data_IF_319892088563
#
_entry.id   IF_319892088563
#
_cell.length_a   1.000
_cell.length_b   1.000
_cell.length_c   1.000
_cell.angle_alpha   90.00
_cell.angle_beta   90.00
_cell.angle_gamma   90.00
#
_symmetry.space_group_name_H-M   'P 1'
#
loop_
_entity.id
_entity.type
_entity.pdbx_description
1 polymer ?
#
# COMPACT_ATOMS: atom_id res chain seq x y z
N UNK A 1 -8.30 -35.10 6.14
CA UNK A 1 -9.48 -33.71 6.73
C UNK A 1 -8.35 -32.67 5.90
N UNK A 2 -8.68 -31.65 5.27
CA UNK A 2 -8.39 -30.05 4.84
C UNK A 2 -8.49 -29.19 5.74
N UNK A 3 -7.93 -28.85 6.69
CA UNK A 3 -8.21 -28.08 7.44
C UNK A 3 -7.66 -26.29 6.58
N UNK A 4 -8.69 -25.68 6.91
CA UNK A 4 -8.30 -24.31 6.11
C UNK A 4 -7.37 -23.10 7.30
N UNK A 5 -5.94 -22.97 6.70
CA UNK A 5 -5.05 -23.05 7.03
C UNK A 5 -5.10 -21.18 7.47
N UNK A 6 -6.03 -20.45 6.92
CA UNK A 6 -5.99 -18.98 6.28
C UNK A 6 -7.65 -18.83 5.99
N UNK A 7 -7.78 -17.42 6.97
CA UNK A 7 -9.67 -16.54 7.08
C UNK A 7 -8.88 -15.23 6.65
N UNK A 8 -10.22 -14.70 6.30
CA UNK A 8 -10.32 -13.52 5.63
C UNK A 8 -11.31 -13.06 6.75
N UNK A 9 -11.48 -11.47 6.59
CA UNK A 9 -12.20 -11.25 7.65
C UNK A 9 -12.66 -9.57 6.85
N UNK A 10 -13.80 -9.27 6.79
CA UNK A 10 -14.38 -7.89 6.11
C UNK A 10 -13.62 -6.57 6.99
N UNK A 11 -13.43 -6.00 6.24
CA UNK A 11 -12.54 -4.63 6.60
C UNK A 11 -13.48 -3.85 7.24
N UNK A 12 -13.01 -3.62 9.02
CA UNK A 12 -13.55 -2.81 9.85
C UNK A 12 -12.13 -1.91 10.12
N UNK A 13 -12.31 -0.94 10.71
CA UNK A 13 -11.50 0.13 11.45
C UNK A 13 -10.60 -0.79 12.41
N UNK A 14 -11.35 -1.58 13.29
CA UNK A 14 -10.71 -2.31 14.05
C UNK A 14 -9.82 -3.79 13.86
N UNK A 15 -10.14 -4.39 13.01
CA UNK A 15 -9.42 -5.28 12.08
C UNK A 15 -8.72 -5.14 11.17
N UNK A 16 -7.64 -3.39 11.19
CA UNK A 16 -7.25 -3.05 10.16
C UNK A 16 -5.67 -3.53 10.63
N UNK A 17 -4.90 -4.37 9.85
CA UNK A 17 -3.57 -4.50 9.84
C UNK A 17 -2.88 -3.48 9.82
N UNK A 18 -1.80 -3.33 11.76
CA UNK A 18 -0.86 -2.24 11.54
C UNK A 18 -0.02 -2.74 11.45
N UNK A 19 0.73 -3.90 11.42
CA UNK A 19 2.07 -4.61 11.96
C UNK A 19 2.98 -3.83 10.60
N UNK A 20 4.37 -4.11 11.13
CA UNK A 20 5.28 -3.58 10.02
C UNK A 20 5.84 -5.13 9.56
N UNK A 21 6.09 -5.39 7.81
CA UNK A 21 6.79 -6.38 7.73
C UNK A 21 7.75 -6.37 6.77
N UNK A 22 8.59 -7.35 6.75
CA UNK A 22 9.54 -7.35 5.46
C UNK A 22 8.91 -7.69 4.98
N UNK A 23 10.36 -7.72 3.30
CA UNK A 23 9.22 -8.06 1.91
C UNK A 23 8.43 -9.49 1.90
N UNK A 24 7.52 -9.63 1.12
CA UNK A 24 6.31 -10.34 1.40
C UNK A 24 5.75 -10.88 2.61
N UNK A 25 5.39 -9.52 2.98
CA UNK A 25 4.74 -10.14 4.18
C UNK A 25 5.20 -10.79 5.20
N UNK A 26 5.90 -10.81 5.57
CA UNK A 26 7.73 -12.01 6.28
C UNK A 26 7.15 -11.03 7.59
N UNK A 27 7.33 -11.52 9.11
CA UNK A 27 7.38 -11.29 10.00
C UNK A 27 8.80 -10.98 10.37
N UNK A 28 9.47 -9.70 10.75
CA UNK A 28 10.55 -8.88 11.46
C UNK A 28 11.55 -9.35 12.18
N UNK A 29 12.12 -10.68 11.90
CA UNK A 29 12.64 -11.46 12.64
C UNK A 29 14.23 -10.83 13.24
N UNK A 30 14.22 -10.34 14.31
CA UNK A 30 15.18 -10.04 14.88
C UNK A 30 16.84 -10.49 14.67
N UNK A 31 17.07 -8.97 13.36
CA UNK A 31 18.69 -9.86 12.66
C UNK A 31 18.76 -9.79 11.37
N UNK A 32 17.59 -9.85 11.03
CA UNK A 32 17.33 -9.74 9.24
C UNK A 32 18.15 -7.99 8.78
N UNK A 33 19.03 -8.22 7.95
CA UNK A 33 19.71 -7.02 7.34
C UNK A 33 18.45 -6.99 6.70
N UNK A 34 18.13 -5.31 6.73
CA UNK A 34 17.58 -4.83 5.88
C UNK A 34 17.60 -4.75 4.22
N UNK A 35 16.80 -5.88 3.62
CA UNK A 35 17.03 -5.69 1.89
C UNK A 35 16.04 -4.97 1.62
N UNK A 36 17.10 -4.39 0.30
CA UNK A 36 16.79 -2.76 -0.50
C UNK A 36 16.41 -1.84 0.21
N UNK A 37 16.43 -0.95 0.30
CA UNK A 37 15.76 0.29 0.86
C UNK A 37 14.69 0.99 0.42
N UNK A 38 14.47 0.88 -0.86
CA UNK A 38 12.93 1.22 -1.49
C UNK A 38 12.05 0.27 -1.58
N UNK A 39 12.10 -1.01 -0.85
CA UNK A 39 10.87 -1.96 -1.33
C UNK A 39 10.66 -2.30 0.35
N UNK A 40 11.93 -2.43 0.99
CA UNK A 40 10.89 -2.62 2.24
C UNK A 40 10.63 -1.99 2.98
N UNK A 41 10.74 -0.47 2.82
CA UNK A 41 9.81 0.46 2.88
C UNK A 41 8.14 0.15 2.40
N UNK A 42 7.81 0.04 1.82
CA UNK A 42 6.50 -0.44 1.22
C UNK A 42 5.88 -1.43 2.10
N UNK A 43 6.74 -2.35 2.85
CA UNK A 43 5.92 -3.62 3.77
C UNK A 43 5.90 -2.32 5.59
N UNK A 44 6.08 -1.17 5.64
CA UNK A 44 6.40 -0.69 6.48
C UNK A 44 4.64 -0.30 6.63
N UNK A 45 3.97 -0.43 7.76
CA UNK A 45 2.82 0.15 7.85
C UNK A 45 2.56 1.60 8.76
N UNK A 46 1.72 2.54 8.08
CA UNK A 46 2.13 4.19 8.31
C UNK A 46 0.59 4.49 8.59
N UNK A 47 0.39 4.98 9.95
CA UNK A 47 -1.00 5.93 10.61
C UNK A 47 -1.39 6.84 8.91
N UNK A 48 -2.81 6.97 9.41
CA UNK A 48 -3.20 8.07 8.43
C UNK A 48 -3.11 9.57 9.36
N UNK A 49 -2.59 9.71 10.75
CA UNK A 49 -1.87 11.07 11.10
C UNK A 49 -0.19 11.12 10.51
N UNK A 50 0.16 9.98 9.96
CA UNK A 50 1.49 10.31 9.38
C UNK A 50 1.48 10.32 8.00
N UNK A 51 0.33 10.13 7.55
CA UNK A 51 0.30 10.22 5.81
C UNK A 51 -0.80 11.44 5.74
N UNK A 52 -0.63 12.07 6.86
CA UNK A 52 -1.82 13.18 6.31
C UNK A 52 -3.03 12.36 5.49
N UNK A 53 -3.69 11.30 5.36
CA UNK A 53 -4.69 10.97 5.29
C UNK A 53 -5.74 10.85 5.40
N UNK A 54 -6.61 11.07 4.65
CA UNK A 54 -8.15 10.81 5.09
C UNK A 54 -9.36 10.17 4.65
N UNK A 55 -9.88 9.08 5.14
CA UNK A 55 -10.64 8.08 5.25
C UNK A 55 -11.68 8.75 3.52
N UNK A 56 -11.63 7.07 2.96
CA UNK A 56 -11.92 7.11 1.54
C UNK A 56 -13.15 6.01 1.53
N UNK A 57 -14.12 6.83 1.09
CA UNK A 57 -15.42 6.09 0.62
C UNK A 57 -15.47 5.15 -0.38
N UNK A 58 -15.57 3.92 -0.35
CA UNK A 58 -15.00 2.61 -1.38
C UNK A 58 -16.83 2.05 -1.51
N UNK A 59 -16.89 1.25 -2.62
CA UNK A 59 -18.23 0.51 -2.36
C UNK A 59 -18.65 -0.13 -2.03
N UNK A 60 -17.90 -0.94 -1.00
CA UNK A 60 -17.66 -2.12 -0.03
C UNK A 60 -17.17 -1.72 1.13
N UNK A 61 -16.61 -0.66 1.43
CA UNK A 61 -16.67 -0.32 2.68
C UNK A 61 -15.91 1.60 3.17
N UNK A 62 -16.09 1.91 3.92
CA UNK A 62 -14.89 3.11 4.29
C UNK A 62 -13.74 2.86 4.79
N UNK A 63 -12.50 3.36 3.94
CA UNK A 63 -10.86 3.04 4.48
C UNK A 63 -10.93 3.74 5.46
N UNK A 64 -9.65 3.25 6.12
CA UNK A 64 -9.00 4.27 6.37
C UNK A 64 -7.66 5.38 5.78
N UNK A 65 -7.35 6.13 6.33
CA UNK A 65 -5.91 6.69 5.38
C UNK A 65 -4.48 6.46 6.00
N UNK A 66 -4.73 5.42 6.76
CA UNK A 66 -3.19 4.22 6.80
C UNK A 66 -2.72 3.53 6.11
N UNK A 67 -2.02 2.63 5.75
CA UNK A 67 -1.61 1.86 5.62
C UNK A 67 -0.18 1.31 5.13
N UNK A 68 -0.01 0.67 4.11
CA UNK A 68 1.18 0.22 3.89
C UNK A 68 1.19 1.22 2.23
N UNK A 69 2.48 2.04 2.03
CA UNK A 69 2.76 2.88 0.84
C UNK A 69 3.91 2.75 -0.04
N UNK A 70 3.99 2.64 -1.50
CA UNK A 70 4.97 2.68 -2.24
C UNK A 70 5.01 4.35 -3.18
N UNK A 71 5.77 4.61 -3.12
CA UNK A 71 6.17 6.44 -3.54
C UNK A 71 6.75 6.26 -4.89
N UNK A 72 6.22 6.06 -6.00
CA UNK A 72 6.61 6.42 -7.17
C UNK A 72 7.51 7.52 -7.19
N UNK A 73 9.08 7.75 -7.38
CA UNK A 73 9.72 8.27 -7.09
C UNK A 73 10.83 8.45 -8.46
N UNK A 74 11.04 9.30 -9.22
CA UNK A 74 12.07 9.05 -10.05
C UNK A 74 11.44 9.29 -11.51
N UNK A 75 12.35 8.74 -12.43
CA UNK A 75 11.96 8.33 -13.75
C UNK A 75 11.03 7.16 -14.18
N UNK A 76 10.46 6.98 -15.44
CA UNK A 76 9.47 5.79 -15.50
C UNK A 76 10.35 4.78 -15.08
N UNK A 77 11.07 4.56 -16.00
CA UNK A 77 11.85 3.14 -15.81
C UNK A 77 11.91 2.88 -14.25
N UNK A 78 12.53 3.75 -13.29
CA UNK A 78 12.88 3.34 -12.06
C UNK A 78 11.28 2.94 -11.36
N UNK A 79 9.86 3.72 -11.96
CA UNK A 79 8.55 3.42 -11.14
C UNK A 79 8.36 1.92 -11.99
N UNK A 80 8.51 2.04 -12.96
CA UNK A 80 8.32 0.11 -13.54
C UNK A 80 9.14 -0.31 -12.79
N UNK A 81 10.43 -0.59 -12.86
CA UNK A 81 11.07 -1.74 -11.72
C UNK A 81 10.76 -1.65 -10.18
N UNK A 82 10.20 -0.35 -9.74
CA UNK A 82 9.47 -0.46 -8.38
C UNK A 82 8.15 -1.47 -8.51
N UNK A 83 7.55 -1.15 -9.33
CA UNK A 83 6.11 -2.14 -9.36
C UNK A 83 6.79 -3.85 -9.95
N UNK A 84 7.43 -3.99 -10.85
CA UNK A 84 8.03 -5.69 -10.66
C UNK A 84 8.53 -6.10 -9.72
N UNK A 85 8.78 -4.98 -8.53
CA UNK A 85 9.40 -5.78 -7.39
C UNK A 85 8.81 -5.86 -6.24
N UNK A 86 7.88 -4.98 -6.86
CA UNK A 86 6.26 -4.95 -5.56
C UNK A 86 5.37 -6.33 -5.75
N UNK A 87 5.94 -6.55 -7.39
CA UNK A 87 4.82 -7.51 -8.12
C UNK A 87 5.50 -9.26 -7.83
N UNK A 88 6.61 -8.83 -7.60
CA UNK A 88 7.59 -10.21 -7.53
C UNK A 88 7.45 -10.74 -5.29
N UNK A 89 7.80 -9.33 -4.44
CA UNK A 89 7.26 -9.56 -3.18
C UNK A 89 5.72 -9.56 -2.94
N UNK A 90 4.79 -9.84 -3.91
CA UNK A 90 3.49 -10.05 -3.74
C UNK A 90 3.20 -8.86 -2.80
N UNK A 91 3.36 -7.63 -3.04
CA UNK A 91 2.66 -6.71 -2.48
C UNK A 91 0.86 -6.80 -2.51
N UNK A 92 0.83 -6.89 -3.43
CA UNK A 92 -1.08 -7.44 -3.20
C UNK A 92 -1.32 -8.72 -2.51
N UNK A 93 -2.04 -9.15 -2.32
CA UNK A 93 -1.75 -10.55 -1.78
C UNK A 93 -3.32 -10.84 -1.45
N UNK A 94 -4.27 -12.05 -1.04
CA UNK A 94 -6.13 -12.61 -0.99
C UNK A 94 -6.27 -11.63 0.96
N UNK A 95 -5.15 -11.14 1.39
CA UNK A 95 -5.32 -10.23 2.38
C UNK A 95 -5.93 -8.53 2.53
N UNK A 96 -5.27 -8.50 1.00
CA UNK A 96 -5.39 -7.10 0.59
C UNK A 96 -6.92 -6.67 0.51
N UNK A 97 -7.38 -5.10 0.80
CA UNK A 97 -8.98 -4.99 1.09
C UNK A 97 -9.40 -3.98 0.03
N UNK A 98 -7.90 -3.41 -0.24
CA UNK A 98 -8.18 -1.91 -1.44
C UNK A 98 -6.55 -1.73 -1.51
N UNK A 99 -6.92 -1.29 -2.70
CA UNK A 99 -5.18 -0.37 -3.25
C UNK A 99 -6.05 0.87 -3.99
N UNK A 100 -5.12 1.98 -3.74
CA UNK A 100 -5.13 3.35 -3.67
C UNK A 100 -4.12 3.46 -4.60
N UNK A 101 -4.73 4.47 -5.80
CA UNK A 101 -3.23 4.87 -6.64
C UNK A 101 -3.54 6.34 -6.65
N UNK A 102 -2.86 7.40 -6.38
CA UNK A 102 -3.00 8.57 -5.59
C UNK A 102 -1.87 9.33 -6.84
N UNK A 103 -2.08 10.39 -7.53
CA UNK A 103 -1.19 11.18 -8.21
C UNK A 103 -2.14 12.73 -8.39
N UNK A 104 -1.04 13.50 -8.76
CA UNK A 104 -1.45 15.21 -8.91
C UNK A 104 -1.13 15.60 -10.28
N UNK A 105 -1.59 15.91 -10.99
CA UNK A 105 -0.95 16.94 -12.39
C UNK A 105 -1.08 18.13 -12.80
N UNK A 106 -0.15 18.92 -12.82
CA UNK A 106 -0.73 20.66 -12.85
C UNK A 106 0.08 20.82 -14.40
N UNK A 107 -1.90 21.41 -14.64
CA UNK A 107 -1.06 22.42 -16.32
C UNK A 107 -1.01 23.54 -16.60
N UNK A 108 0.20 24.12 -16.66
CA UNK A 108 0.75 24.82 -16.61
C UNK A 108 0.01 25.99 -17.56
N UNK A 109 -0.48 25.68 -18.87
CA UNK A 109 -0.87 26.53 -19.75
C UNK A 109 -2.27 27.15 -19.68
N UNK A 110 -2.89 26.60 -18.32
CA UNK A 110 -4.28 26.56 -18.22
C UNK A 110 -4.38 26.86 -16.55
N UNK A 111 -2.91 27.04 -15.73
CA UNK A 111 -2.89 27.04 -14.30
C UNK A 111 -3.62 26.23 -13.43
N UNK A 112 -4.22 24.85 -14.37
CA UNK A 112 -4.77 23.90 -13.08
C UNK A 112 -4.41 22.94 -12.36
N UNK A 113 -4.59 22.61 -11.38
CA UNK A 113 -4.03 21.34 -10.23
C UNK A 113 -5.25 20.40 -10.86
N UNK A 114 -4.72 19.07 -11.08
CA UNK A 114 -6.05 18.19 -10.85
C UNK A 114 -5.40 17.09 -9.65
N UNK A 115 -6.25 16.12 -9.26
CA UNK A 115 -6.02 15.41 -8.51
C UNK A 115 -6.73 14.08 -8.78
N UNK A 116 -6.12 12.75 -8.71
CA UNK A 116 -6.69 11.82 -8.91
C UNK A 116 -6.44 10.87 -7.85
N UNK A 117 -7.58 9.73 -7.13
CA UNK A 117 -7.28 9.04 -6.26
C UNK A 117 -7.96 7.76 -6.89
N UNK A 118 -7.65 6.68 -7.92
CA UNK A 118 -8.13 5.63 -8.25
C UNK A 118 -8.57 4.62 -7.12
N UNK A 119 -9.57 3.80 -6.69
CA UNK A 119 -9.57 2.93 -5.85
C UNK A 119 -9.69 1.73 -6.62
N UNK A 120 -9.45 0.33 -5.72
CA UNK A 120 -9.28 -0.71 -6.69
C UNK A 120 -9.99 -1.73 -5.15
N UNK A 121 -10.82 -2.51 -5.15
CA UNK A 121 -12.05 -3.19 -4.33
C UNK A 121 -11.68 -4.90 -4.93
#
# INVERSE_FOLDING_TARGET
ERYIQQCTRWYSFGAEDTMSYDAGWREILNGSTHDEPTVGSAFLYHSAEFLNGTSLWGNLAVYSGGGYVAGFRGTFHNTIGLLDDLERNRWTDHFTRVVFVEFSVWNANTNLMSSFALLLE
#
